data_IF_134607866090
#
_entry.id   IF_134607866090
#
_cell.length_a   1.000
_cell.length_b   1.000
_cell.length_c   1.000
_cell.angle_alpha   90.00
_cell.angle_beta   90.00
_cell.angle_gamma   90.00
#
_symmetry.space_group_name_H-M   'P 1'
#
loop_
_entity.id
_entity.type
_entity.pdbx_description
1 polymer ?
#
# COMPACT_ATOMS: atom_id res chain seq x y z
N UNK A 1 -3.40 -87.11 5.48
CA UNK A 1 -2.28 -85.76 5.85
C UNK A 1 -3.39 -84.68 5.49
N UNK A 2 -3.93 -83.57 6.48
CA UNK A 2 -5.05 -82.59 5.88
C UNK A 2 -3.98 -81.33 5.72
N UNK A 3 -4.07 -80.76 5.09
CA UNK A 3 -3.31 -79.37 5.16
C UNK A 3 -3.99 -78.32 5.41
N UNK A 4 -2.90 -77.41 6.80
CA UNK A 4 -3.58 -76.15 7.51
C UNK A 4 -3.64 -75.09 6.62
N UNK A 5 -4.97 -74.40 6.71
CA UNK A 5 -5.48 -73.33 6.07
C UNK A 5 -4.60 -72.16 7.13
N UNK A 6 -4.18 -71.58 6.23
CA UNK A 6 -3.63 -70.17 6.73
C UNK A 6 -4.82 -69.28 7.23
N UNK A 7 -5.00 -68.65 8.55
CA UNK A 7 -5.79 -67.37 8.30
C UNK A 7 -5.08 -66.19 7.87
N UNK A 8 -6.07 -64.62 7.13
CA UNK A 8 -5.39 -63.71 6.72
C UNK A 8 -4.81 -63.15 7.87
N UNK A 9 -3.54 -62.22 8.06
CA UNK A 9 -3.45 -60.95 8.58
C UNK A 9 -4.12 -60.06 8.81
N UNK A 10 -4.35 -60.16 10.70
CA UNK A 10 -4.78 -59.40 11.32
C UNK A 10 -4.48 -58.19 11.27
N UNK A 11 -5.14 -57.25 10.48
CA UNK A 11 -4.76 -55.26 10.11
C UNK A 11 -5.50 -54.87 11.81
N UNK A 12 -4.60 -54.81 12.44
CA UNK A 12 -4.47 -54.08 14.17
C UNK A 12 -5.08 -52.13 13.17
N UNK A 13 -5.67 -51.27 13.94
CA UNK A 13 -5.77 -50.21 13.42
C UNK A 13 -4.51 -50.01 14.74
N UNK A 14 -3.70 -48.41 13.53
CA UNK A 14 -2.25 -48.27 13.97
C UNK A 14 -3.22 -46.96 14.66
N UNK A 15 -2.77 -46.38 15.95
CA UNK A 15 -3.01 -45.31 16.60
C UNK A 15 -2.59 -44.30 16.06
N UNK A 16 -3.70 -43.04 16.57
CA UNK A 16 -3.43 -41.69 15.84
C UNK A 16 -2.45 -41.05 15.96
N UNK A 17 -1.66 -41.37 17.40
CA UNK A 17 -0.14 -40.81 17.97
C UNK A 17 0.75 -41.15 16.95
N UNK A 18 0.90 -42.07 16.07
CA UNK A 18 1.86 -42.30 15.65
C UNK A 18 1.85 -42.09 14.20
N UNK A 19 0.64 -41.81 13.65
CA UNK A 19 0.80 -40.87 12.36
C UNK A 19 1.87 -39.96 11.98
N UNK A 20 2.21 -40.56 10.90
CA UNK A 20 3.34 -38.70 9.93
C UNK A 20 2.21 -37.62 9.96
N UNK A 21 2.44 -36.56 10.13
CA UNK A 21 1.79 -35.42 9.88
C UNK A 21 1.17 -35.02 8.83
N UNK A 22 1.98 -36.11 7.23
CA UNK A 22 1.34 -35.74 6.15
C UNK A 22 0.70 -37.08 5.88
N UNK A 23 -0.52 -37.65 5.54
CA UNK A 23 -1.30 -38.40 5.76
C UNK A 23 -2.14 -38.10 4.21
N UNK A 24 -2.81 -38.90 3.75
CA UNK A 24 -3.98 -38.70 2.41
C UNK A 24 -4.96 -39.54 2.05
N UNK A 25 -5.76 -39.14 1.88
CA UNK A 25 -6.90 -40.49 1.63
C UNK A 25 -6.22 -41.20 -0.08
N UNK A 26 -6.20 -42.56 0.27
CA UNK A 26 -6.23 -43.05 -1.36
C UNK A 26 -6.79 -43.87 -1.48
N UNK A 27 -7.71 -44.16 -2.28
CA UNK A 27 -8.79 -44.90 -2.41
C UNK A 27 -9.40 -45.28 -1.28
N UNK A 28 -9.69 -44.18 -0.53
CA UNK A 28 -10.49 -44.37 0.98
C UNK A 28 -10.37 -45.12 2.20
N UNK A 29 -8.59 -45.22 1.93
CA UNK A 29 -7.57 -45.65 2.77
C UNK A 29 -6.60 -44.71 3.34
N UNK A 30 -6.91 -43.77 4.54
CA UNK A 30 -5.64 -42.99 4.90
C UNK A 30 -4.51 -43.41 4.65
N UNK A 31 -3.53 -43.11 3.87
CA UNK A 31 -2.40 -43.42 3.74
C UNK A 31 -0.71 -42.44 3.87
N UNK A 32 0.20 -43.19 4.38
CA UNK A 32 1.18 -42.01 4.98
C UNK A 32 1.95 -41.76 3.40
N UNK A 33 2.83 -40.22 3.74
CA UNK A 33 3.28 -39.30 2.80
C UNK A 33 4.21 -40.44 1.63
N UNK A 34 4.66 -41.49 2.37
CA UNK A 34 6.08 -41.88 2.01
C UNK A 34 5.62 -43.44 1.13
N UNK A 35 3.51 -43.55 0.73
CA UNK A 35 3.28 -44.39 -0.07
C UNK A 35 1.93 -43.89 -1.14
N UNK A 36 2.36 -42.31 -0.69
CA UNK A 36 1.92 -41.78 -2.17
C UNK A 36 2.11 -42.17 -3.30
N UNK A 37 0.59 -42.70 -4.05
CA UNK A 37 0.60 -42.94 -5.35
C UNK A 37 1.56 -41.43 -6.09
N UNK A 38 2.67 -42.02 -7.36
CA UNK A 38 2.95 -40.58 -8.09
C UNK A 38 2.29 -39.71 -8.42
N UNK A 39 0.83 -39.78 -8.98
CA UNK A 39 -0.11 -38.95 -9.44
C UNK A 39 -0.24 -37.90 -8.17
N UNK A 40 -0.91 -38.35 -6.94
CA UNK A 40 -1.02 -37.52 -5.91
C UNK A 40 0.15 -36.31 -5.69
N UNK A 41 1.12 -37.22 -5.48
CA UNK A 41 2.77 -36.70 -5.14
C UNK A 41 3.17 -35.64 -6.74
N UNK A 42 2.72 -35.61 -7.44
CA UNK A 42 3.07 -34.60 -8.79
C UNK A 42 1.74 -33.95 -8.71
N UNK A 43 0.58 -33.96 -8.20
CA UNK A 43 -0.46 -33.33 -8.22
C UNK A 43 -0.44 -32.40 -6.88
N UNK A 44 0.32 -32.67 -5.85
CA UNK A 44 1.37 -31.78 -4.55
C UNK A 44 2.22 -30.57 -5.16
N UNK A 45 2.93 -31.58 -6.12
CA UNK A 45 4.08 -30.33 -6.50
C UNK A 45 3.58 -29.97 -7.73
N UNK A 46 2.46 -29.95 -8.24
CA UNK A 46 1.66 -29.20 -9.10
C UNK A 46 2.13 -27.85 -9.41
N UNK A 47 3.24 -26.96 -10.25
CA UNK A 47 2.84 -25.72 -10.11
C UNK A 47 2.11 -25.24 -11.31
N UNK A 48 1.35 -24.57 -11.09
CA UNK A 48 0.34 -24.05 -12.07
C UNK A 48 1.70 -23.36 -13.07
N UNK A 49 1.75 -23.86 -14.53
CA UNK A 49 2.06 -23.19 -15.86
C UNK A 49 2.41 -21.50 -15.17
N UNK A 50 3.75 -21.24 -14.91
CA UNK A 50 3.67 -19.34 -15.24
C UNK A 50 3.50 -18.77 -16.43
N UNK A 51 1.85 -18.09 -15.99
CA UNK A 51 1.06 -17.89 -17.36
C UNK A 51 1.62 -15.98 -17.49
N UNK A 52 2.05 -16.26 -18.67
CA UNK A 52 3.15 -14.40 -18.81
C UNK A 52 1.85 -13.48 -18.12
N UNK A 53 1.96 -13.18 -17.18
CA UNK A 53 1.76 -11.77 -16.56
C UNK A 53 2.56 -10.48 -16.83
N UNK A 54 1.36 -9.44 -17.73
CA UNK A 54 1.88 -8.58 -17.46
C UNK A 54 2.43 -7.45 -16.17
N UNK A 55 3.34 -7.01 -16.52
CA UNK A 55 3.99 -6.36 -15.07
C UNK A 55 3.51 -5.64 -14.32
N UNK A 56 2.86 -5.25 -13.13
CA UNK A 56 2.07 -4.45 -12.86
C UNK A 56 2.01 -3.15 -13.18
N UNK A 57 3.49 -2.68 -13.20
CA UNK A 57 4.04 -1.30 -13.61
C UNK A 57 4.01 -1.08 -15.74
N UNK A 58 3.71 -2.12 -16.41
CA UNK A 58 3.36 -2.03 -17.80
C UNK A 58 2.68 -0.46 -18.35
N UNK A 59 3.24 -0.02 -19.06
CA UNK A 59 1.70 0.89 -19.53
C UNK A 59 2.23 1.13 -21.24
N UNK A 60 1.74 1.77 -21.77
CA UNK A 60 1.61 2.15 -23.12
C UNK A 60 3.11 3.12 -24.02
N UNK A 61 4.05 3.75 -22.66
CA UNK A 61 5.06 4.11 -22.76
C UNK A 61 5.83 2.97 -22.12
N UNK A 62 5.75 2.11 -21.58
CA UNK A 62 6.69 1.52 -20.46
C UNK A 62 6.45 -0.17 -21.41
N UNK A 63 6.37 -0.95 -22.55
CA UNK A 63 6.19 -1.71 -23.17
C UNK A 63 7.99 -3.14 -22.87
N UNK A 64 8.75 -2.83 -22.67
CA UNK A 64 9.97 -3.48 -22.61
C UNK A 64 10.03 -4.09 -20.86
N UNK A 65 10.68 -5.06 -21.16
CA UNK A 65 11.64 -5.53 -19.64
C UNK A 65 12.69 -4.17 -19.07
N UNK A 66 13.45 -3.58 -20.36
CA UNK A 66 14.48 -2.75 -19.82
C UNK A 66 13.67 -1.29 -19.26
N UNK A 67 12.82 -0.70 -19.91
CA UNK A 67 12.15 0.20 -19.35
C UNK A 67 11.39 0.00 -17.98
N UNK A 68 10.32 -1.15 -17.96
CA UNK A 68 10.01 -1.67 -16.68
C UNK A 68 11.09 -1.58 -15.46
N UNK A 69 12.23 -2.01 -15.70
CA UNK A 69 13.10 -2.20 -14.35
C UNK A 69 13.79 -0.64 -14.30
N UNK A 70 13.80 -0.13 -15.21
CA UNK A 70 14.71 1.78 -15.39
C UNK A 70 13.54 2.46 -14.43
N UNK A 71 12.05 1.91 -14.61
CA UNK A 71 10.92 2.52 -14.16
C UNK A 71 10.94 2.18 -12.39
N UNK A 72 11.03 0.97 -12.30
CA UNK A 72 11.19 0.27 -10.99
C UNK A 72 12.23 0.58 -10.41
N UNK A 73 13.28 1.00 -10.87
CA UNK A 73 14.50 1.55 -9.75
C UNK A 73 14.36 2.96 -9.33
N UNK A 74 13.76 4.07 -10.51
CA UNK A 74 12.85 4.86 -9.84
C UNK A 74 11.92 4.76 -9.26
N UNK A 75 10.72 4.28 -9.21
CA UNK A 75 10.10 4.31 -8.26
C UNK A 75 10.52 3.86 -6.65
N UNK A 76 11.35 2.65 -6.31
CA UNK A 76 12.29 2.80 -5.29
C UNK A 76 12.64 3.91 -4.80
N UNK A 77 13.68 4.47 -5.56
CA UNK A 77 14.26 5.60 -4.92
C UNK A 77 13.45 6.68 -4.51
N UNK A 78 12.54 6.75 -5.54
CA UNK A 78 11.28 7.80 -4.57
C UNK A 78 10.48 7.27 -3.39
N UNK A 79 10.28 6.38 -3.08
CA UNK A 79 9.37 5.47 -2.11
C UNK A 79 11.07 5.21 -1.00
N UNK A 80 11.89 5.77 -0.74
CA UNK A 80 12.99 5.91 0.02
C UNK A 80 12.57 7.28 0.51
N UNK A 81 12.23 8.37 -0.08
CA UNK A 81 12.66 9.39 0.53
C UNK A 81 11.58 9.59 1.62
N UNK A 82 10.59 8.99 1.44
CA UNK A 82 9.34 9.03 2.81
C UNK A 82 9.84 8.52 4.01
N UNK A 83 9.42 8.49 5.77
CA UNK A 83 9.61 7.47 6.35
C UNK A 83 9.25 5.98 6.05
N UNK A 84 10.14 4.65 6.03
CA UNK A 84 10.24 3.53 5.71
C UNK A 84 8.86 2.96 5.34
N UNK A 85 7.79 2.75 6.39
CA UNK A 85 6.59 2.56 7.02
C UNK A 85 5.17 3.07 5.34
N UNK A 86 5.52 4.55 4.98
CA UNK A 86 5.47 5.26 4.13
C UNK A 86 5.74 5.33 3.02
N UNK A 87 6.96 5.37 2.57
CA UNK A 87 6.83 4.26 1.64
C UNK A 87 7.12 2.87 0.68
N UNK A 88 6.98 2.30 1.88
CA UNK A 88 6.81 0.48 1.61
C UNK A 88 4.99 0.42 1.24
N UNK A 89 4.28 1.21 1.64
CA UNK A 89 2.55 1.26 1.56
C UNK A 89 2.55 1.90 0.14
N UNK A 90 3.14 2.76 -0.21
CA UNK A 90 2.96 3.31 -1.50
C UNK A 90 4.42 2.17 -2.41
N UNK A 91 4.99 1.63 -2.57
CA UNK A 91 5.62 0.50 -3.00
C UNK A 91 4.61 -0.68 -3.67
N UNK A 92 3.85 -1.24 -2.14
CA UNK A 92 3.03 -2.13 -2.16
C UNK A 92 1.82 -1.84 -3.19
N UNK A 93 1.18 -0.66 -3.26
CA UNK A 93 0.29 0.25 -3.59
C UNK A 93 0.41 -0.14 -5.20
N UNK A 94 1.84 0.46 -5.79
CA UNK A 94 2.16 0.04 -7.24
C UNK A 94 2.54 -1.36 -8.01
N UNK A 95 2.89 -1.90 -6.58
CA UNK A 95 3.01 -3.63 -7.33
C UNK A 95 1.80 -4.32 -7.05
N UNK A 96 0.82 -3.40 -6.80
CA UNK A 96 -0.52 -4.22 -6.59
C UNK A 96 -0.62 -5.57 -5.41
N UNK A 97 -0.04 -4.85 -4.72
CA UNK A 97 0.18 -6.11 -3.43
C UNK A 97 -0.97 -5.67 -2.71
N UNK A 98 -1.72 -4.55 -2.02
CA UNK A 98 -2.42 -4.24 -1.02
C UNK A 98 -3.34 -5.28 -0.87
N UNK A 99 -4.15 -5.89 0.50
CA UNK A 99 -5.08 -6.67 -0.28
C UNK A 99 -6.52 -5.51 0.31
N UNK A 100 -6.80 -5.03 -0.77
CA UNK A 100 -8.19 -4.58 -1.17
C UNK A 100 -9.46 -5.57 -1.78
N UNK A 101 -10.38 -4.79 -1.20
CA UNK A 101 -11.31 -5.97 -0.91
C UNK A 101 -11.63 -6.43 -2.40
N UNK A 102 -11.90 -5.99 -3.32
CA UNK A 102 -11.90 -6.93 -4.63
C UNK A 102 -10.74 -8.16 -4.85
N UNK A 103 -9.87 -8.26 -3.95
CA UNK A 103 -9.09 -9.59 -4.03
C UNK A 103 -9.85 -10.55 -3.70
N UNK A 104 -11.24 -10.39 -3.04
CA UNK A 104 -11.90 -11.41 -1.78
C UNK A 104 -13.04 -11.93 -2.90
N UNK A 105 -13.00 -11.62 -3.69
CA UNK A 105 -14.23 -12.16 -4.96
C UNK A 105 -14.75 -13.44 -4.55
N UNK A 106 -13.38 -14.49 -4.40
CA UNK A 106 -14.03 -16.10 -3.81
C UNK A 106 -14.61 -16.15 -2.62
N UNK A 107 -14.81 -14.99 -1.69
CA UNK A 107 -15.62 -14.68 -0.70
C UNK A 107 -17.16 -14.65 -1.10
N UNK A 108 -17.25 -14.23 -2.14
CA UNK A 108 -18.96 -13.45 -2.32
C UNK A 108 -19.54 -14.50 -2.07
N UNK A 109 -19.44 -15.55 -2.62
CA UNK A 109 -20.57 -17.20 -2.26
C UNK A 109 -21.21 -16.86 -0.83
N UNK A 110 -20.27 -16.79 0.31
CA UNK A 110 -20.98 -16.63 1.64
C UNK A 110 -21.37 -15.34 2.04
N UNK A 111 -20.30 -14.25 1.26
CA UNK A 111 -20.42 -12.89 1.82
C UNK A 111 -20.44 -11.84 0.83
N UNK A 112 -21.69 -11.66 0.08
CA UNK A 112 -22.10 -10.88 -1.32
C UNK A 112 -21.10 -9.46 -1.06
N UNK A 113 -20.89 -9.04 0.27
CA UNK A 113 -20.52 -7.69 0.18
C UNK A 113 -19.01 -7.62 0.39
N UNK A 114 -18.33 -8.75 0.64
CA UNK A 114 -16.80 -9.35 0.84
C UNK A 114 -16.07 -8.21 0.02
N UNK A 115 -16.48 -7.65 -1.74
CA UNK A 115 -15.88 -6.92 -1.98
C UNK A 115 -15.78 -5.54 -2.41
N UNK A 116 -16.91 -4.81 -1.24
CA UNK A 116 -17.13 -3.96 -1.16
C UNK A 116 -16.28 -2.66 -0.67
N UNK A 117 -16.71 -1.61 -1.07
CA UNK A 117 -15.72 -0.78 0.14
C UNK A 117 -16.39 -0.60 1.86
N UNK A 118 -14.81 -0.87 2.17
CA UNK A 118 -15.02 -0.77 3.79
C UNK A 118 -15.38 0.24 4.09
N UNK A 119 -15.52 1.41 3.49
CA UNK A 119 -16.27 2.89 4.17
C UNK A 119 -18.11 2.56 3.78
N UNK A 120 -18.48 1.18 3.48
CA UNK A 120 -20.18 1.23 3.39
C UNK A 120 -20.52 2.07 2.09
N UNK A 121 -19.76 3.20 1.39
CA UNK A 121 -20.60 3.65 -0.03
C UNK A 121 -21.33 2.38 -1.28
N UNK A 122 -20.89 1.32 -1.08
CA UNK A 122 -21.18 0.13 -2.13
C UNK A 122 -21.17 0.04 -3.08
N UNK A 123 -19.78 0.64 -3.06
CA UNK A 123 -19.02 0.51 -4.72
C UNK A 123 -18.14 -1.03 -4.25
N UNK A 124 -17.56 -1.42 -5.86
CA UNK A 124 -16.47 -2.58 -5.26
C UNK A 124 -15.04 -1.90 -4.67
N UNK A 125 -14.40 -2.37 -4.41
CA UNK A 125 -13.35 -1.81 -3.35
C UNK A 125 -12.33 -2.13 -4.14
N UNK A 126 -11.70 -1.29 -5.34
CA UNK A 126 -10.18 -1.54 -6.54
C UNK A 126 -9.68 -0.99 -5.40
N UNK A 127 -8.39 -1.02 -5.50
CA UNK A 127 -7.42 -0.19 -5.03
C UNK A 127 -7.29 1.70 -5.52
N UNK A 128 -7.71 1.64 -6.80
CA UNK A 128 -8.35 3.38 -7.17
C UNK A 128 -9.38 3.63 -5.87
N UNK A 129 -10.41 2.83 -6.00
CA UNK A 129 -11.83 3.37 -4.91
C UNK A 129 -10.63 3.45 -3.53
N UNK A 130 -10.32 2.34 -2.77
CA UNK A 130 -9.76 2.40 -1.58
C UNK A 130 -9.17 3.38 -1.44
N UNK A 131 -8.06 3.65 -2.43
CA UNK A 131 -7.12 5.28 -2.01
C UNK A 131 -7.13 6.13 -2.46
N UNK A 132 -8.33 6.57 -3.76
CA UNK A 132 -8.74 8.00 -4.34
C UNK A 132 -9.90 8.50 -4.15
N UNK A 133 -11.07 6.94 -4.98
CA UNK A 133 -12.00 7.25 -5.86
C UNK A 133 -13.31 7.63 -4.99
N UNK A 134 -13.43 6.60 -3.54
CA UNK A 134 -14.31 7.04 -2.51
C UNK A 134 -14.33 7.87 -1.96
N UNK A 135 -15.90 8.32 -1.85
CA UNK A 135 -16.15 9.40 -1.31
C UNK A 135 -16.03 9.78 0.23
N UNK A 136 -15.32 9.24 1.10
CA UNK A 136 -14.75 9.50 2.00
C UNK A 136 -13.06 9.85 1.67
N UNK A 137 -12.70 9.38 0.64
CA UNK A 137 -10.70 9.67 0.66
C UNK A 137 -10.93 10.45 -0.13
N UNK A 138 -11.33 10.65 -1.15
CA UNK A 138 -11.60 11.86 -2.25
C UNK A 138 -11.06 13.30 -1.93
N UNK A 139 -12.13 13.60 -0.98
CA UNK A 139 -11.69 14.87 -0.04
C UNK A 139 -10.87 15.31 0.21
N UNK A 140 -9.92 14.21 0.73
CA UNK A 140 -8.54 14.07 1.22
C UNK A 140 -7.59 14.67 0.36
N UNK A 141 -7.94 14.30 -1.03
CA UNK A 141 -6.59 14.52 -2.28
C UNK A 141 -7.28 15.93 -2.98
N UNK A 142 -8.73 16.18 -2.70
CA UNK A 142 -8.90 17.50 -3.33
C UNK A 142 -8.78 18.45 -2.22
N UNK A 143 -8.43 18.20 -1.21
CA UNK A 143 -8.65 19.22 0.11
C UNK A 143 -6.56 19.52 0.09
N UNK A 144 -5.88 18.52 -0.52
CA UNK A 144 -4.44 18.88 -0.73
C UNK A 144 -4.01 19.55 -1.98
N UNK A 145 -4.78 19.14 -3.07
CA UNK A 145 -4.86 19.74 -4.65
C UNK A 145 -4.99 21.65 -4.89
N UNK A 146 -5.86 21.79 -4.15
CA UNK A 146 -6.79 22.98 -3.29
C UNK A 146 -5.27 23.73 -2.53
N UNK A 147 -4.80 23.25 -1.67
CA UNK A 147 -3.68 24.41 -1.30
C UNK A 147 -2.42 24.25 -2.26
N UNK A 148 -2.17 22.96 -3.42
CA UNK A 148 -0.96 22.63 -4.18
C UNK A 148 -1.24 23.82 -5.59
N UNK A 149 -2.62 24.22 -5.99
CA UNK A 149 -2.77 25.04 -6.33
C UNK A 149 -1.85 26.29 -7.52
N UNK A 150 -0.97 26.69 -6.57
CA UNK A 150 -0.08 28.00 -7.17
C UNK A 150 1.48 26.87 -8.01
N UNK A 151 1.34 25.63 -7.75
CA UNK A 151 2.72 24.93 -7.95
C UNK A 151 1.70 23.77 -9.10
N UNK A 152 0.84 23.81 -9.30
CA UNK A 152 -0.55 23.12 -10.52
C UNK A 152 0.33 21.60 -10.03
N UNK A 153 0.89 21.28 -8.78
CA UNK A 153 0.90 19.77 -8.65
C UNK A 153 -0.13 18.79 -8.63
N UNK A 154 -0.38 17.60 -9.47
CA UNK A 154 -1.42 16.76 -9.42
C UNK A 154 -0.93 16.43 -8.21
N UNK A 155 -3.11 15.58 -7.45
CA UNK A 155 -3.34 14.66 -6.82
C UNK A 155 -4.46 13.87 -7.58
N UNK A 156 -3.87 13.12 -9.08
CA UNK A 156 -5.01 12.18 -9.56
C UNK A 156 -4.71 11.06 -9.17
N UNK A 157 -5.82 9.79 -9.64
CA UNK A 157 -4.93 8.60 -9.16
C UNK A 157 -3.98 8.33 -10.39
N UNK A 158 -4.04 9.00 -11.33
CA UNK A 158 -2.94 8.86 -12.68
C UNK A 158 -2.06 8.82 -12.47
N UNK A 159 -1.27 10.13 -11.62
CA UNK A 159 -0.02 10.66 -11.05
C UNK A 159 0.71 9.87 -9.87
N UNK A 160 -0.40 9.42 -8.62
CA UNK A 160 0.32 8.83 -7.61
C UNK A 160 -0.05 6.98 -7.98
N UNK A 161 -0.68 6.41 -9.23
CA UNK A 161 -0.35 5.47 -9.79
C UNK A 161 0.85 5.14 -10.74
N UNK A 162 1.04 6.31 -11.28
CA UNK A 162 2.52 6.15 -12.33
C UNK A 162 3.32 7.88 -12.02
N UNK A 163 4.49 7.47 -11.83
CA UNK A 163 5.24 8.88 -11.62
C UNK A 163 6.04 9.41 -12.45
N UNK A 164 5.68 8.66 -14.07
CA UNK A 164 6.18 9.60 -15.37
C UNK A 164 4.89 10.56 -15.00
N UNK A 165 4.03 10.69 -14.75
CA UNK A 165 2.93 11.79 -15.12
C UNK A 165 2.90 13.25 -14.46
N UNK A 166 4.18 12.81 -13.32
CA UNK A 166 4.09 14.29 -12.30
C UNK A 166 4.74 15.28 -13.02
N UNK A 167 3.81 16.24 -13.27
CA UNK A 167 3.89 17.52 -13.75
C UNK A 167 3.54 18.51 -13.20
N UNK A 168 4.27 20.33 -13.17
CA UNK A 168 3.68 21.66 -12.34
C UNK A 168 3.75 22.40 -13.09
N UNK A 169 2.91 23.35 -13.03
CA UNK A 169 2.97 24.57 -14.01
C UNK A 169 4.33 25.26 -13.76
N UNK A 170 4.62 26.71 -14.69
CA UNK A 170 5.32 27.19 -14.71
C UNK A 170 6.15 27.61 -13.77
N UNK A 171 5.97 28.38 -12.41
CA UNK A 171 5.85 28.29 -11.15
C UNK A 171 6.51 27.43 -10.36
N UNK A 172 5.60 25.90 -10.43
CA UNK A 172 6.32 24.74 -10.01
C UNK A 172 7.50 24.49 -10.50
N UNK A 173 7.99 24.78 -11.93
CA UNK A 173 8.88 24.13 -13.01
C UNK A 173 10.11 24.52 -12.42
N UNK A 174 9.93 26.26 -11.66
CA UNK A 174 10.87 26.77 -11.47
C UNK A 174 11.83 26.03 -10.00
N UNK A 175 10.88 25.58 -9.56
CA UNK A 175 11.36 24.95 -8.15
C UNK A 175 11.18 23.29 -8.12
N UNK A 176 10.89 22.60 -9.14
CA UNK A 176 10.66 21.14 -9.47
C UNK A 176 11.07 20.11 -8.80
N UNK A 177 11.89 19.92 -8.44
CA UNK A 177 12.62 19.05 -7.32
C UNK A 177 12.09 19.75 -5.93
N UNK A 178 12.03 20.13 -5.75
CA UNK A 178 11.58 20.80 -4.66
C UNK A 178 9.86 20.17 -4.19
N UNK A 179 9.30 21.17 -5.15
CA UNK A 179 7.84 20.48 -5.56
C UNK A 179 7.81 19.09 -5.61
N UNK A 180 8.46 18.60 -5.83
CA UNK A 180 7.95 16.70 -6.40
C UNK A 180 8.71 16.16 -4.76
N UNK A 181 10.01 16.56 -4.00
CA UNK A 181 9.93 16.25 -3.20
C UNK A 181 8.71 16.33 -1.90
N UNK A 182 8.44 17.31 -1.81
CA UNK A 182 7.08 17.55 -0.95
C UNK A 182 5.88 17.03 -1.36
N UNK A 183 6.16 16.62 -2.74
CA UNK A 183 4.78 16.22 -3.34
C UNK A 183 4.47 14.42 -2.46
N UNK A 184 5.95 13.79 -3.09
CA UNK A 184 6.11 13.09 -2.52
C UNK A 184 5.95 11.94 -1.30
N UNK A 185 6.65 13.10 -0.46
CA UNK A 185 6.22 12.93 1.33
C UNK A 185 5.35 13.31 1.76
N UNK A 186 4.11 13.89 1.16
CA UNK A 186 3.02 13.98 1.45
C UNK A 186 1.90 12.61 0.88
N UNK A 187 2.10 12.67 -0.44
CA UNK A 187 1.39 11.30 -1.20
C UNK A 187 1.88 9.97 -0.42
N UNK A 188 3.03 10.03 0.06
CA UNK A 188 3.39 8.27 0.82
C UNK A 188 2.48 8.83 2.02
N UNK A 189 2.79 9.96 2.84
CA UNK A 189 2.06 9.98 4.43
C UNK A 189 0.69 9.64 4.32
N UNK A 190 0.18 10.07 3.09
CA UNK A 190 -1.76 10.51 3.06
C UNK A 190 -1.65 8.75 2.74
N UNK A 191 -1.43 8.02 1.77
CA UNK A 191 -1.55 6.77 1.57
C UNK A 191 -1.18 5.50 2.32
N UNK A 192 -0.44 6.37 3.24
CA UNK A 192 -0.22 5.22 4.84
C UNK A 192 -1.54 5.36 6.02
N UNK A 193 -1.90 6.87 5.82
CA UNK A 193 -2.75 7.26 7.00
C UNK A 193 -4.20 6.55 6.27
N UNK A 194 -4.43 6.58 4.64
CA UNK A 194 -5.92 5.81 4.21
C UNK A 194 -5.80 4.75 4.15
N UNK A 195 -4.32 3.54 4.10
CA UNK A 195 -3.86 2.11 4.50
C UNK A 195 -4.33 1.99 5.76
N UNK A 196 -3.89 2.67 7.01
CA UNK A 196 -4.18 2.77 8.31
C UNK A 196 -5.35 2.43 9.06
N UNK A 197 -6.08 3.73 8.36
CA UNK A 197 -7.37 3.59 8.69
C UNK A 197 -8.24 2.68 7.84
N UNK A 198 -8.23 2.63 6.61
CA UNK A 198 -9.06 1.76 5.74
C UNK A 198 -8.77 0.08 7.03
N UNK A 199 -7.80 -0.64 7.04
CA UNK A 199 -7.81 -1.39 7.96
C UNK A 199 -8.46 -1.46 9.32
N UNK A 200 -7.74 -0.12 10.21
CA UNK A 200 -9.14 -0.57 11.72
C UNK A 200 -10.47 -0.92 11.16
N UNK A 201 -11.20 0.14 10.08
CA UNK A 201 -12.20 -0.15 9.66
C UNK A 201 -12.90 -1.19 9.29
N UNK A 202 -11.83 -1.88 8.49
CA UNK A 202 -11.98 -3.28 8.19
C UNK A 202 -11.76 -4.82 8.99
N UNK A 203 -11.29 -4.19 9.84
CA UNK A 203 -10.19 -5.49 11.23
C UNK A 203 -10.67 -5.03 12.48
N UNK A 204 -10.66 -3.74 12.82
CA UNK A 204 -11.06 -3.56 14.20
C UNK A 204 -12.25 -2.82 14.36
N UNK A 205 -13.09 -3.02 13.56
CA UNK A 205 -14.40 -2.57 14.32
C UNK A 205 -14.44 -1.22 14.84
N UNK A 206 -13.90 -0.43 13.71
CA UNK A 206 -13.00 0.81 13.76
C UNK A 206 -14.10 1.96 13.47
N UNK A 207 -14.68 3.13 13.94
CA UNK A 207 -15.98 3.96 13.28
C UNK A 207 -14.70 4.57 11.97
N UNK A 208 -15.24 5.08 10.82
CA UNK A 208 -14.36 5.78 9.71
C UNK A 208 -14.35 7.33 10.54
N UNK A 209 -13.13 7.64 10.34
CA UNK A 209 -12.71 9.37 10.76
C UNK A 209 -13.49 10.30 10.00
N UNK A 210 -13.99 11.15 11.06
CA UNK A 210 -15.22 12.54 10.27
C UNK A 210 -13.69 13.11 9.26
N UNK A 211 -14.66 13.54 8.43
CA UNK A 211 -13.68 14.59 7.70
C UNK A 211 -12.81 15.83 7.83
N UNK A 212 -13.03 16.42 8.85
CA UNK A 212 -11.69 17.49 9.48
C UNK A 212 -10.94 16.83 10.05
N UNK A 213 -11.21 15.39 10.34
CA UNK A 213 -10.02 14.71 11.53
C UNK A 213 -9.23 13.64 10.12
N UNK A 214 -9.83 13.55 9.11
CA UNK A 214 -9.06 13.55 8.00
C UNK A 214 -7.89 14.53 7.12
N UNK A 215 -8.26 15.60 7.13
CA UNK A 215 -7.74 16.85 6.60
C UNK A 215 -6.18 17.28 7.69
N UNK A 216 -6.55 17.38 9.07
CA UNK A 216 -5.58 17.08 9.91
C UNK A 216 -4.70 16.45 10.33
N UNK A 217 -4.99 15.08 10.12
CA UNK A 217 -4.01 13.99 10.63
C UNK A 217 -3.23 13.88 9.29
N UNK A 218 -3.97 13.98 7.95
CA UNK A 218 -2.94 14.00 6.61
C UNK A 218 -2.10 15.24 6.52
N UNK A 219 -2.33 16.40 6.97
CA UNK A 219 -1.18 17.21 6.87
C UNK A 219 -0.13 17.06 8.24
N UNK A 220 -0.59 16.52 9.44
CA UNK A 220 0.43 16.23 10.49
C UNK A 220 1.04 15.29 10.06
N UNK A 221 0.67 14.56 9.16
CA UNK A 221 1.49 12.98 8.88
C UNK A 221 2.43 13.58 7.57
N UNK A 222 2.12 14.74 7.11
CA UNK A 222 2.79 14.78 6.06
C UNK A 222 4.14 15.90 6.61
N UNK A 223 3.35 16.94 7.65
CA UNK A 223 4.35 18.55 7.86
C UNK A 223 5.75 17.61 9.07
N UNK A 224 5.20 16.20 9.45
CA UNK A 224 6.14 14.78 10.16
C UNK A 224 7.10 14.49 9.78
N UNK A 225 7.16 14.29 8.10
CA UNK A 225 7.94 13.56 6.91
C UNK A 225 8.68 14.90 6.18
N UNK A 226 7.89 15.83 6.36
CA UNK A 226 8.64 17.25 5.68
C UNK A 226 9.81 17.56 6.86
N UNK A 227 9.43 17.84 8.25
CA UNK A 227 10.21 17.93 9.24
C UNK A 227 11.52 17.27 9.39
N UNK A 228 11.27 15.64 9.56
CA UNK A 228 12.26 14.56 9.02
C UNK A 228 13.24 14.59 8.03
N UNK A 229 12.12 15.21 6.87
CA UNK A 229 13.84 15.19 5.36
C UNK A 229 13.95 16.54 5.68
N UNK A 230 14.00 17.67 5.83
CA UNK A 230 14.67 18.87 6.20
C UNK A 230 15.57 18.38 7.17
N UNK A 231 15.86 18.01 8.30
CA UNK A 231 16.85 17.83 8.92
C UNK A 231 17.64 16.75 8.70
N UNK A 232 17.63 16.10 7.55
CA UNK A 232 18.82 15.20 7.07
C UNK A 232 19.40 15.71 5.85
N UNK A 233 19.23 17.44 5.31
CA UNK A 233 19.43 17.82 4.18
C UNK A 233 20.10 19.09 5.23
N UNK A 234 21.47 18.94 4.14
CA UNK A 234 22.58 20.21 4.75
C UNK A 234 21.99 21.47 4.71
N UNK A 235 22.36 22.51 5.69
CA UNK A 235 21.62 24.14 5.89
C UNK A 235 21.70 24.80 4.40
N UNK A 236 22.82 24.53 3.67
CA UNK A 236 23.03 25.43 2.67
C UNK A 236 22.66 24.53 1.41
N UNK A 237 22.12 23.87 1.44
CA UNK A 237 21.58 22.80 0.18
C UNK A 237 20.82 23.80 -0.35
N UNK A 238 20.85 23.37 -2.06
CA UNK A 238 19.86 24.45 -2.80
C UNK A 238 18.31 23.82 -2.43
N UNK A 239 18.41 22.75 -2.28
CA UNK A 239 17.26 21.44 -2.48
C UNK A 239 15.98 21.96 -1.36
N UNK A 240 17.09 21.81 -0.36
CA UNK A 240 16.23 22.65 0.99
C UNK A 240 15.77 23.92 1.07
N UNK A 241 16.62 24.74 0.30
CA UNK A 241 16.20 26.27 0.54
C UNK A 241 14.57 26.49 -0.34
N UNK A 242 14.84 25.41 -1.62
CA UNK A 242 13.86 25.92 -2.16
C UNK A 242 12.72 25.17 -1.87
N UNK A 243 12.70 24.23 -0.96
CA UNK A 243 11.38 23.49 -0.62
C UNK A 243 11.00 24.60 0.64
N UNK A 244 11.77 24.87 1.69
CA UNK A 244 11.38 26.14 2.57
C UNK A 244 10.73 27.27 1.76
N UNK A 245 10.93 27.45 0.64
CA UNK A 245 10.05 28.89 -0.52
C UNK A 245 8.65 27.68 -0.69
N UNK A 246 9.03 27.09 -1.05
CA UNK A 246 7.71 26.26 -1.88
C UNK A 246 6.76 25.93 0.00
N UNK A 247 7.01 25.14 0.96
CA UNK A 247 6.14 25.27 2.64
C UNK A 247 5.67 27.07 2.88
N UNK A 248 6.80 27.87 2.50
CA UNK A 248 6.71 29.07 2.94
C UNK A 248 4.78 29.69 1.96
N UNK A 249 5.48 29.31 0.58
CA UNK A 249 3.64 30.07 -0.06
C UNK A 249 2.56 28.84 -0.04
N UNK A 250 2.95 27.56 0.54
CA UNK A 250 2.17 26.63 0.84
C UNK A 250 1.13 26.81 2.42
N UNK A 251 1.74 27.43 3.15
CA UNK A 251 1.08 27.92 4.33
C UNK A 251 0.11 28.98 4.28
N UNK A 252 0.51 30.02 3.83
CA UNK A 252 -0.17 31.20 3.05
C UNK A 252 -1.65 30.09 2.23
N UNK A 253 -1.68 29.30 1.73
CA UNK A 253 -2.94 28.67 1.38
C UNK A 253 -4.39 28.42 2.33
N UNK A 254 -5.48 28.77 1.68
CA UNK A 254 -6.85 28.66 2.61
C UNK A 254 -7.14 27.38 3.69
N UNK A 255 -6.85 26.91 2.62
CA UNK A 255 -7.03 25.02 3.11
C UNK A 255 -5.94 24.43 4.09
N UNK A 256 -4.68 25.07 4.51
CA UNK A 256 -3.73 24.83 4.62
C UNK A 256 -3.43 26.24 6.27
N UNK A 257 -3.68 27.65 6.13
CA UNK A 257 -3.16 28.32 7.02
C UNK A 257 -3.98 28.36 8.29
N UNK A 258 -5.18 27.81 8.67
CA UNK A 258 -5.60 27.42 9.64
C UNK A 258 -4.85 26.47 9.97
N UNK A 259 -4.36 24.77 9.69
CA UNK A 259 -3.95 24.30 10.51
C UNK A 259 -2.65 24.69 10.77
N UNK A 260 -1.66 25.60 10.30
CA UNK A 260 -0.65 25.79 10.57
C UNK A 260 -1.15 26.72 11.53
N UNK A 261 -1.85 27.52 12.08
CA UNK A 261 -2.50 28.06 12.77
C UNK A 261 -2.75 27.30 14.05
N UNK A 262 -3.55 26.53 13.70
CA UNK A 262 -3.16 25.30 15.75
C UNK A 262 -2.21 24.63 15.64
N UNK A 263 -1.69 24.21 14.50
CA UNK A 263 -0.48 23.59 14.67
C UNK A 263 0.84 24.14 14.74
N UNK A 264 1.17 25.29 15.45
CA UNK A 264 2.48 26.45 14.70
C UNK A 264 3.83 25.67 15.08
N UNK A 265 3.71 24.83 15.67
CA UNK A 265 4.91 23.77 15.95
C UNK A 265 5.17 22.96 15.06
N UNK A 266 4.26 22.37 13.65
CA UNK A 266 4.91 21.30 12.81
C UNK A 266 5.56 21.28 11.81
N UNK A 267 6.13 22.83 12.18
CA UNK A 267 7.62 22.69 11.15
C UNK A 267 8.77 23.12 12.21
N UNK A 268 8.90 23.43 13.50
CA UNK A 268 9.77 23.27 14.56
C UNK A 268 10.76 22.32 14.29
N UNK A 269 11.94 23.07 13.83
CA UNK A 269 13.05 21.69 13.17
C UNK A 269 14.11 21.65 13.90
N UNK A 270 14.25 22.11 14.97
CA UNK A 270 15.24 22.15 16.18
C UNK A 270 14.24 21.91 17.58
N UNK A 271 14.13 21.27 18.33
CA UNK A 271 13.82 21.21 19.98
C UNK A 271 13.23 23.01 20.07
N UNK A 272 12.46 22.81 20.67
CA UNK A 272 12.61 24.80 22.05
C UNK A 272 13.75 24.35 22.65
N UNK A 273 14.71 25.07 22.98
CA UNK A 273 15.25 24.88 23.92
C UNK A 273 14.34 25.10 25.47
N UNK A 274 14.05 24.68 26.48
CA UNK A 274 13.73 25.17 27.77
C UNK A 274 13.87 26.22 28.02
N UNK A 275 13.35 27.04 28.12
CA UNK A 275 13.14 28.33 28.66
C UNK A 275 13.41 27.97 30.05
N UNK A 276 14.67 28.00 30.98
CA UNK A 276 14.34 28.07 32.61
C UNK A 276 14.09 29.10 32.98
#
# INVERSE_FOLDING_TARGET
VQGLHQLPPNIVPVPESTRHPFYGMVKDTPTPFELWPRPMVVALAYHAPASEVSHPMTSTTRTTTALIQSYVRRVRRTCRLPPPLHGDVWLRLLFRMLPVNCRFAYLQVERPDAICCTYGCGQVETQHHAFHACPRIHPVWSFHRDAWRPFGAPFTWSTISDLDLFTVNSRGDRHKDAVKALWILLTASTLNLIWTQHNKVQYEDANPLPLPQWFELSFLGWMTSVRRWLRLQDHDCALRISALYVLHTLRGQVNYRRLWEQHPNSLLLAPTAATN
#
